data_IF_610780481967
#
_entry.id   IF_610780481967
#
_cell.length_a   1.000
_cell.length_b   1.000
_cell.length_c   1.000
_cell.angle_alpha   90.00
_cell.angle_beta   90.00
_cell.angle_gamma   90.00
#
_symmetry.space_group_name_H-M   'P 1'
#
loop_
_entity.id
_entity.type
_entity.pdbx_description
1 polymer ?
#
# COMPACT_ATOMS: atom_id res chain seq x y z
N UNK A 1 -45.31 78.11 -31.63
CA UNK A 1 -44.41 77.34 -31.81
C UNK A 1 -43.95 76.47 -30.40
N UNK A 2 -44.22 74.98 -30.69
CA UNK A 2 -44.54 74.08 -29.47
C UNK A 2 -43.42 73.37 -29.85
N UNK A 3 -41.99 73.12 -29.12
CA UNK A 3 -41.06 72.57 -29.12
C UNK A 3 -41.28 71.19 -28.52
N UNK A 4 -41.54 70.18 -29.27
CA UNK A 4 -41.55 68.65 -29.11
C UNK A 4 -40.09 68.05 -29.08
N UNK A 5 -39.62 67.67 -27.37
CA UNK A 5 -38.47 66.67 -27.02
C UNK A 5 -38.37 65.61 -27.49
N UNK A 6 -37.71 64.65 -28.10
CA UNK A 6 -37.48 63.37 -28.72
C UNK A 6 -36.83 63.11 -27.78
N UNK A 7 -37.41 62.23 -26.69
CA UNK A 7 -36.74 60.93 -25.68
C UNK A 7 -36.13 60.01 -26.48
N UNK A 8 -34.79 59.62 -26.63
CA UNK A 8 -34.19 58.39 -26.75
C UNK A 8 -33.54 57.94 -25.69
N UNK A 9 -34.38 56.83 -25.75
CA UNK A 9 -34.08 55.82 -24.94
C UNK A 9 -33.18 54.14 -25.47
N UNK A 10 -31.85 54.21 -24.73
CA UNK A 10 -31.05 53.44 -25.34
C UNK A 10 -30.85 52.77 -24.03
N UNK A 11 -31.62 50.76 -25.10
CA UNK A 11 -31.69 49.60 -24.27
C UNK A 11 -30.20 49.56 -24.37
N UNK A 12 -29.48 49.26 -23.17
CA UNK A 12 -27.97 48.62 -23.23
C UNK A 12 -28.53 47.13 -22.90
N UNK A 13 -28.15 46.44 -24.21
CA UNK A 13 -27.88 45.03 -24.09
C UNK A 13 -26.77 44.53 -23.31
N UNK A 14 -26.82 44.17 -22.38
CA UNK A 14 -26.05 43.53 -21.39
C UNK A 14 -25.15 42.54 -22.21
N UNK A 15 -23.91 42.35 -22.95
CA UNK A 15 -23.59 41.05 -23.43
C UNK A 15 -23.04 40.57 -22.03
N UNK A 16 -23.63 38.97 -21.42
CA UNK A 16 -23.24 38.25 -20.27
C UNK A 16 -22.18 37.53 -21.02
N UNK A 17 -20.50 38.00 -20.78
CA UNK A 17 -19.71 37.18 -20.98
C UNK A 17 -20.16 35.84 -19.93
N UNK A 18 -20.15 34.93 -20.45
CA UNK A 18 -20.32 33.71 -20.21
C UNK A 18 -18.41 33.48 -20.01
N UNK A 19 -17.91 33.54 -18.76
CA UNK A 19 -16.96 32.92 -18.17
C UNK A 19 -16.58 31.37 -19.03
N UNK A 20 -15.84 31.21 -19.27
CA UNK A 20 -15.22 29.29 -19.48
C UNK A 20 -15.44 29.25 -18.57
N UNK A 21 -16.14 27.94 -18.22
CA UNK A 21 -16.20 26.87 -17.09
C UNK A 21 -15.49 25.71 -17.06
N UNK A 22 -14.44 26.00 -15.84
CA UNK A 22 -13.57 25.08 -15.96
C UNK A 22 -13.35 23.73 -16.04
N UNK A 23 -12.49 23.13 -17.33
CA UNK A 23 -12.97 21.46 -17.52
C UNK A 23 -13.36 20.82 -16.57
N UNK A 24 -13.80 19.99 -16.71
CA UNK A 24 -14.57 18.91 -15.96
C UNK A 24 -13.02 18.42 -15.17
N UNK A 25 -12.87 18.40 -13.34
CA UNK A 25 -12.23 18.18 -13.04
C UNK A 25 -12.06 16.22 -13.50
N UNK A 26 -10.73 16.13 -14.01
CA UNK A 26 -10.49 14.47 -14.59
C UNK A 26 -10.49 13.64 -13.09
N UNK A 27 -12.01 13.05 -12.53
CA UNK A 27 -11.44 12.33 -11.26
C UNK A 27 -10.49 11.62 -11.55
N UNK A 28 -9.65 11.35 -10.40
CA UNK A 28 -8.37 10.32 -10.60
C UNK A 28 -8.50 9.10 -10.55
N UNK A 29 -7.93 8.55 -11.25
CA UNK A 29 -8.57 7.25 -11.79
C UNK A 29 -7.98 6.36 -10.70
N UNK A 30 -9.00 5.98 -9.20
CA UNK A 30 -8.51 4.68 -8.37
C UNK A 30 -7.56 3.75 -8.66
N UNK A 31 -6.45 3.47 -7.96
CA UNK A 31 -5.74 2.19 -8.72
C UNK A 31 -5.48 1.09 -7.40
N UNK A 32 -5.38 -0.04 -7.68
CA UNK A 32 -5.29 -1.11 -7.16
C UNK A 32 -3.77 -1.58 -7.63
N UNK A 33 -2.53 -1.76 -6.50
CA UNK A 33 -1.39 -2.35 -6.82
C UNK A 33 -1.43 -3.96 -5.98
N UNK A 34 -1.35 -4.52 -6.71
CA UNK A 34 -0.58 -6.43 -5.77
C UNK A 34 0.41 -6.65 -6.33
N UNK A 35 1.26 -6.86 -5.23
CA UNK A 35 2.61 -7.48 -5.37
C UNK A 35 2.34 -8.72 -4.40
N UNK A 36 2.73 -10.13 -5.32
CA UNK A 36 2.69 -11.31 -4.66
C UNK A 36 4.48 -11.57 -4.89
N UNK A 37 5.44 -11.41 -3.77
CA UNK A 37 6.62 -11.77 -3.68
C UNK A 37 6.41 -13.22 -3.80
N UNK A 38 5.54 -14.11 -2.99
CA UNK A 38 5.66 -15.69 -2.76
C UNK A 38 5.70 -16.62 -4.42
N UNK A 39 4.57 -16.05 -4.72
CA UNK A 39 4.75 -16.49 -6.34
C UNK A 39 6.42 -16.67 -6.94
N UNK A 40 6.43 -17.73 -7.55
CA UNK A 40 5.97 -18.56 -7.85
C UNK A 40 6.03 -19.85 -7.07
N UNK A 41 6.74 -19.71 -5.83
CA UNK A 41 7.14 -20.66 -5.23
C UNK A 41 5.85 -21.35 -3.90
N UNK A 42 4.86 -20.51 -3.28
CA UNK A 42 4.18 -20.64 -2.54
C UNK A 42 2.37 -20.01 -3.49
N UNK A 43 2.54 -20.47 -4.42
CA UNK A 43 1.17 -19.56 -5.35
C UNK A 43 0.04 -20.07 -4.64
N UNK A 44 -0.52 -18.97 -4.85
CA UNK A 44 -2.00 -18.88 -4.29
C UNK A 44 -2.81 -18.22 -5.41
N UNK A 45 -3.64 -18.93 -6.58
CA UNK A 45 -4.00 -17.71 -7.97
C UNK A 45 -5.63 -17.60 -6.95
N UNK A 46 -6.12 -18.16 -6.39
CA UNK A 46 -7.37 -18.60 -5.39
C UNK A 46 -7.55 -16.96 -4.56
N UNK A 47 -6.32 -16.72 -3.98
CA UNK A 47 -6.35 -15.63 -2.91
C UNK A 47 -6.02 -14.05 -4.20
N UNK A 48 -5.01 -14.59 -5.21
CA UNK A 48 -4.97 -13.48 -6.08
C UNK A 48 -6.07 -12.84 -6.77
N UNK A 49 -6.54 -13.75 -7.27
CA UNK A 49 -8.10 -13.93 -8.11
C UNK A 49 -9.04 -12.77 -7.05
N UNK A 50 -9.36 -12.98 -5.94
CA UNK A 50 -9.98 -12.79 -4.63
C UNK A 50 -9.86 -11.35 -4.40
N UNK A 51 -8.64 -10.74 -4.09
CA UNK A 51 -8.23 -9.52 -3.97
C UNK A 51 -8.31 -8.91 -5.01
N UNK A 52 -8.14 -9.60 -6.33
CA UNK A 52 -7.62 -8.48 -7.64
C UNK A 52 -9.93 -8.08 -8.08
N UNK A 53 -10.39 -8.92 -7.62
CA UNK A 53 -11.77 -9.37 -7.60
C UNK A 53 -12.42 -8.15 -6.61
N UNK A 54 -12.42 -7.88 -5.76
CA UNK A 54 -12.74 -6.69 -4.54
C UNK A 54 -11.80 -5.94 -5.10
N UNK A 55 -11.25 -5.77 -5.59
CA UNK A 55 -10.18 -4.15 -5.83
C UNK A 55 -11.29 -3.59 -7.12
N UNK A 56 -11.25 -4.85 -8.31
CA UNK A 56 -12.22 -4.25 -9.59
C UNK A 56 -13.76 -3.91 -8.95
N UNK A 57 -14.31 -4.58 -7.69
CA UNK A 57 -15.93 -4.24 -7.49
C UNK A 57 -15.72 -2.66 -6.94
N UNK A 58 -14.15 -2.65 -6.27
CA UNK A 58 -13.98 -1.23 -5.21
C UNK A 58 -14.30 0.14 -6.37
N UNK A 59 -13.73 -0.30 -7.64
CA UNK A 59 -13.85 0.46 -8.71
C UNK A 59 -12.31 1.16 -8.99
N UNK A 60 -11.27 0.05 -8.61
CA UNK A 60 -9.84 0.25 -8.25
C UNK A 60 -9.17 -0.38 -9.94
N UNK A 61 -8.29 0.31 -10.69
CA UNK A 61 -7.43 -0.65 -12.00
C UNK A 61 -6.75 -0.99 -11.03
N UNK A 62 -6.85 -2.42 -11.09
CA UNK A 62 -5.67 -3.13 -10.88
C UNK A 62 -3.99 -3.72 -11.45
N UNK A 63 -3.53 -3.14 -10.74
CA UNK A 63 -1.97 -3.28 -11.46
C UNK A 63 -1.08 -4.75 -10.46
N UNK A 64 -0.62 -5.89 -11.05
CA UNK A 64 0.42 -6.98 -10.83
C UNK A 64 1.18 -6.66 -10.95
N UNK A 65 2.11 -7.43 -9.50
CA UNK A 65 3.82 -8.07 -9.96
C UNK A 65 3.84 -9.22 -8.72
N UNK A 66 4.44 -10.24 -9.81
CA UNK A 66 4.81 -11.46 -8.87
C UNK A 66 5.41 -12.00 -9.31
N UNK A 67 6.25 -12.92 -8.86
CA UNK A 67 7.43 -13.83 -8.63
C UNK A 67 8.79 -12.89 -9.39
N UNK A 68 9.16 -13.42 -10.48
CA UNK A 68 10.43 -12.22 -10.86
C UNK A 68 10.33 -10.64 -11.28
N UNK A 69 9.28 -10.49 -11.42
CA UNK A 69 8.93 -8.95 -11.82
C UNK A 69 9.04 -7.85 -10.42
N UNK A 70 8.97 -8.84 -8.80
CA UNK A 70 9.18 -8.53 -7.59
C UNK A 70 10.36 -7.98 -7.31
N UNK A 71 11.04 -6.49 -7.63
CA UNK A 71 12.22 -6.61 -7.69
C UNK A 71 12.25 -5.24 -6.49
N UNK A 72 13.73 -4.59 -6.23
CA UNK A 72 14.18 -3.25 -5.90
C UNK A 72 13.56 -2.56 -6.41
N UNK A 73 13.41 -2.10 -7.96
CA UNK A 73 13.25 -1.20 -8.54
C UNK A 73 11.48 -1.46 -8.33
N UNK A 74 10.79 -2.44 -8.00
CA UNK A 74 9.22 -2.43 -8.41
C UNK A 74 9.15 -1.55 -7.06
N UNK A 75 9.06 -1.93 -5.58
CA UNK A 75 9.30 -1.10 -4.70
C UNK A 75 9.77 0.00 -4.86
N UNK A 76 10.68 0.94 -5.97
CA UNK A 76 11.09 2.28 -6.23
C UNK A 76 10.23 2.71 -6.46
N UNK A 77 9.64 2.17 -7.37
CA UNK A 77 8.82 2.94 -8.76
C UNK A 77 6.91 3.35 -8.05
N UNK A 78 7.17 2.41 -6.62
CA UNK A 78 5.39 2.12 -6.59
C UNK A 78 4.71 3.43 -5.97
N UNK A 79 5.27 4.71 -6.23
CA UNK A 79 4.74 5.58 -5.43
C UNK A 79 4.43 6.58 -7.12
N UNK A 80 5.06 6.22 -8.46
CA UNK A 80 5.04 6.54 -9.69
C UNK A 80 3.38 5.80 -10.16
N UNK A 81 3.14 4.84 -9.55
CA UNK A 81 1.90 4.31 -9.96
C UNK A 81 0.82 5.17 -9.05
N UNK A 82 0.87 5.87 -7.91
CA UNK A 82 0.12 6.46 -6.96
C UNK A 82 -0.89 5.38 -6.30
N UNK A 83 -0.65 4.23 -5.76
CA UNK A 83 -1.95 3.36 -5.42
C UNK A 83 -2.77 3.78 -4.21
N UNK A 84 -4.07 3.38 -4.62
CA UNK A 84 -5.19 4.09 -3.37
C UNK A 84 -5.42 2.57 -2.58
N UNK A 85 -5.03 1.72 -3.47
CA UNK A 85 -4.56 0.45 -2.09
C UNK A 85 -3.28 -0.43 -2.50
N UNK A 86 -2.72 -0.94 -1.69
CA UNK A 86 -1.59 -1.85 -2.03
C UNK A 86 -1.79 -2.98 -1.07
N UNK A 87 -1.64 -3.69 -1.95
CA UNK A 87 -1.73 -5.25 -1.12
C UNK A 87 0.01 -5.94 -1.31
N UNK A 88 0.43 -6.06 -0.46
CA UNK A 88 1.34 -7.10 -0.50
C UNK A 88 1.67 -7.97 0.14
N UNK A 89 1.75 -8.95 -0.74
CA UNK A 89 2.22 -10.51 -0.29
C UNK A 89 3.44 -10.78 -0.40
N UNK A 90 4.44 -11.02 0.92
CA UNK A 90 5.57 -11.37 0.48
C UNK A 90 6.27 -11.81 1.63
N UNK A 91 7.14 -12.60 2.06
CA UNK A 91 8.17 -12.86 3.29
C UNK A 91 8.67 -11.36 3.51
N UNK A 92 8.14 -11.73 4.79
CA UNK A 92 9.50 -10.39 5.57
C UNK A 92 9.61 -10.63 6.71
N UNK A 93 10.36 -9.77 7.74
CA UNK A 93 10.67 -10.07 9.17
C UNK A 93 11.70 -9.30 9.48
N UNK A 94 11.93 -9.25 10.60
CA UNK A 94 12.76 -8.02 11.79
C UNK A 94 14.21 -8.98 11.29
N UNK A 95 15.48 -8.42 11.01
CA UNK A 95 17.04 -8.38 10.96
C UNK A 95 17.28 -7.39 11.92
N UNK A 96 18.81 -8.02 12.72
CA UNK A 96 19.24 -7.20 13.55
C UNK A 96 20.22 -6.78 12.13
N UNK A 97 20.78 -5.68 12.53
CA UNK A 97 22.05 -5.00 12.03
C UNK A 97 23.28 -4.54 13.05
N UNK A 98 24.39 -5.17 11.75
CA UNK A 98 25.44 -5.30 12.68
C UNK A 98 25.99 -3.79 13.75
N UNK A 99 26.40 -4.02 14.64
CA UNK A 99 27.30 -2.83 15.50
C UNK A 99 26.84 -3.00 17.26
N UNK A 100 27.72 -2.15 17.66
CA UNK A 100 27.97 -1.89 19.59
C UNK A 100 26.45 -2.18 19.79
N UNK A 101 25.15 -1.64 19.45
CA UNK A 101 24.00 -1.57 19.48
C UNK A 101 22.77 -2.25 18.62
N UNK A 102 22.90 -3.66 18.29
CA UNK A 102 22.15 -4.13 18.07
C UNK A 102 20.48 -3.80 17.10
N UNK A 103 20.39 -3.19 16.48
CA UNK A 103 19.38 -2.14 16.02
C UNK A 103 18.57 -3.26 15.11
N UNK A 104 17.18 -3.31 15.43
CA UNK A 104 16.22 -4.32 14.97
C UNK A 104 15.83 -3.62 13.58
N UNK A 105 15.33 -4.02 12.23
CA UNK A 105 14.95 -3.37 11.34
C UNK A 105 14.05 -4.35 10.34
N UNK A 106 12.83 -3.87 10.12
CA UNK A 106 11.88 -4.41 9.15
C UNK A 106 12.33 -5.30 8.16
N UNK A 107 12.16 -5.93 7.09
CA UNK A 107 12.68 -5.71 5.42
C UNK A 107 11.21 -6.44 5.02
N UNK A 108 10.77 -6.08 4.17
CA UNK A 108 10.13 -6.70 2.74
C UNK A 108 10.81 -7.47 2.02
N UNK A 109 10.77 -8.79 1.49
CA UNK A 109 11.60 -9.09 0.33
C UNK A 109 11.33 -9.28 -0.79
N UNK A 110 12.42 -9.18 -1.87
CA UNK A 110 12.03 -9.46 -3.50
C UNK A 110 12.19 -10.51 -3.77
N UNK A 111 12.30 -10.78 -5.00
CA UNK A 111 12.93 -12.15 -5.63
C UNK A 111 13.92 -11.72 -6.23
N UNK A 112 14.30 -10.52 -6.49
CA UNK A 112 15.69 -10.32 -7.06
C UNK A 112 16.88 -10.73 -6.08
N UNK A 113 17.80 -11.39 -7.11
CA UNK A 113 19.04 -12.31 -6.61
C UNK A 113 20.08 -11.12 -6.30
N UNK A 114 20.63 -11.46 -4.75
CA UNK A 114 21.35 -10.59 -4.26
C UNK A 114 22.92 -10.11 -5.11
N UNK A 115 23.03 -9.24 -5.09
CA UNK A 115 24.53 -8.88 -5.92
C UNK A 115 25.43 -7.89 -5.01
N UNK A 116 26.91 -7.93 -4.60
CA UNK A 116 27.55 -7.00 -3.86
C UNK A 116 27.23 -5.65 -5.20
N UNK A 117 27.48 -5.77 -6.25
CA UNK A 117 28.05 -4.33 -6.91
C UNK A 117 26.47 -3.73 -7.21
N UNK A 118 25.25 -4.46 -7.15
CA UNK A 118 24.10 -3.41 -7.50
C UNK A 118 23.97 -2.80 -5.88
N UNK A 119 23.14 -2.10 -5.89
CA UNK A 119 22.61 -1.02 -5.11
C UNK A 119 23.56 -0.78 -4.19
N UNK A 120 25.13 -0.73 -4.59
CA UNK A 120 25.89 -0.10 -3.00
C UNK A 120 25.75 0.44 -2.54
N UNK A 121 25.25 2.24 -2.95
CA UNK A 121 25.13 3.48 -2.08
C UNK A 121 23.83 2.81 -1.03
N UNK A 122 22.61 2.09 -1.59
CA UNK A 122 21.54 1.83 -0.80
C UNK A 122 21.79 0.15 0.10
N UNK A 123 22.74 -0.35 0.02
CA UNK A 123 23.18 -1.24 0.77
C UNK A 123 24.14 -0.78 2.00
N UNK A 124 24.97 0.33 1.83
CA UNK A 124 25.62 0.90 2.95
C UNK A 124 24.54 1.89 3.56
N UNK A 125 23.60 2.30 3.31
CA UNK A 125 22.47 2.75 4.12
C UNK A 125 21.54 2.13 4.85
N UNK A 126 22.04 1.03 4.85
CA UNK A 126 20.69 -0.01 5.47
C UNK A 126 19.49 0.00 4.45
N UNK A 127 19.41 0.16 3.61
CA UNK A 127 18.23 0.49 2.63
C UNK A 127 17.77 -0.44 2.04
N UNK A 128 18.58 -1.44 1.36
CA UNK A 128 18.61 -2.58 0.45
C UNK A 128 19.57 -3.56 1.27
N UNK A 129 19.19 -4.65 1.97
CA UNK A 129 19.08 -5.72 2.61
C UNK A 129 19.55 -7.00 2.36
N UNK A 130 20.08 -7.70 2.88
CA UNK A 130 20.94 -8.92 2.62
C UNK A 130 19.70 -9.95 2.91
N UNK A 131 18.37 -10.33 2.40
CA UNK A 131 17.79 -11.76 3.12
C UNK A 131 17.90 -13.34 2.62
N UNK A 132 17.17 -13.88 3.28
CA UNK A 132 17.38 -15.15 3.13
C UNK A 132 15.82 -16.01 3.99
N UNK A 133 15.00 -17.19 3.27
CA UNK A 133 14.04 -17.64 4.16
C UNK A 133 14.02 -18.18 4.93
N UNK A 134 15.59 -18.79 5.15
CA UNK A 134 15.89 -19.99 5.99
C UNK A 134 17.63 -19.98 5.95
N UNK A 135 17.93 -20.21 7.23
CA UNK A 135 19.54 -19.65 7.62
C UNK A 135 20.16 -20.81 6.79
N UNK A 136 19.47 -21.49 5.99
CA UNK A 136 20.62 -22.45 5.39
C UNK A 136 20.85 -22.11 4.14
N UNK A 137 19.73 -21.27 3.74
CA UNK A 137 19.73 -20.77 1.89
C UNK A 137 20.77 -20.30 1.75
N UNK A 138 21.11 -20.73 1.01
CA UNK A 138 22.29 -20.26 -0.02
C UNK A 138 22.14 -18.98 -1.32
N UNK A 139 20.40 -19.31 -1.54
CA UNK A 139 19.86 -18.23 -2.61
C UNK A 139 19.62 -16.98 -1.47
N UNK A 140 20.51 -16.45 -1.82
CA UNK A 140 20.14 -14.89 -1.22
C UNK A 140 19.83 -14.02 -1.91
N UNK A 141 18.74 -13.13 -1.32
CA UNK A 141 17.94 -11.89 -2.61
C UNK A 141 18.16 -10.40 -1.44
N UNK A 142 17.63 -10.08 -2.21
CA UNK A 142 17.77 -8.27 -1.55
C UNK A 142 16.31 -8.12 -0.93
N UNK A 143 16.08 -7.51 -0.05
CA UNK A 143 15.49 -7.21 1.01
C UNK A 143 15.17 -5.42 0.84
N UNK A 144 14.03 -4.81 1.17
CA UNK A 144 13.76 -3.49 1.16
C UNK A 144 13.32 -3.04 2.77
N UNK A 145 13.88 -2.06 3.65
CA UNK A 145 13.65 -1.60 4.63
C UNK A 145 13.10 -0.07 4.90
N UNK A 146 12.29 -0.15 5.71
CA UNK A 146 12.16 1.46 5.85
C UNK A 146 13.15 2.17 5.66
N UNK A 147 13.99 2.56 5.88
CA UNK A 147 14.96 3.38 4.84
C UNK A 147 14.95 3.53 3.66
N UNK A 148 14.72 2.57 2.84
CA UNK A 148 14.51 2.39 1.55
C UNK A 148 13.05 3.23 1.24
N UNK A 149 12.17 2.76 1.94
CA UNK A 149 10.76 3.24 1.51
C UNK A 149 10.76 4.92 2.25
N UNK A 150 11.47 5.27 3.10
CA UNK A 150 11.68 6.83 3.21
C UNK A 150 12.09 7.63 2.40
N UNK A 151 13.64 7.20 1.71
CA UNK A 151 14.61 7.35 0.74
C UNK A 151 15.10 7.59 -0.29
N UNK A 152 14.32 5.95 -0.80
CA UNK A 152 14.45 5.56 -1.99
C UNK A 152 13.46 5.20 -3.38
N UNK A 153 12.30 5.43 -2.47
CA UNK A 153 10.90 5.84 -3.52
C UNK A 153 11.01 6.58 -3.60
N UNK A 154 10.55 6.81 -5.34
CA UNK A 154 10.64 7.98 -6.25
C UNK A 154 9.29 8.71 -5.71
N UNK A 155 8.24 8.50 -5.57
CA UNK A 155 7.19 9.43 -5.22
C UNK A 155 6.48 9.03 -3.71
N UNK A 156 5.70 10.03 -3.47
CA UNK A 156 4.61 9.20 -2.34
C UNK A 156 3.57 8.46 -2.67
N UNK A 157 3.16 8.29 -1.88
CA UNK A 157 1.83 6.91 -1.66
C UNK A 157 0.78 8.25 -0.95
N UNK A 158 0.20 9.13 -1.53
CA UNK A 158 -0.87 9.94 -1.33
C UNK A 158 -1.84 8.92 -0.76
N UNK A 159 -2.47 9.39 0.65
CA UNK A 159 -3.73 8.47 1.09
C UNK A 159 -4.40 7.26 0.63
N UNK A 160 -3.20 6.40 0.51
CA UNK A 160 -3.12 5.30 0.00
C UNK A 160 -3.59 4.00 1.26
N UNK A 161 -4.26 3.15 1.41
CA UNK A 161 -4.30 2.21 2.41
C UNK A 161 -3.61 0.94 1.92
N UNK A 162 -2.66 0.41 2.84
CA UNK A 162 -1.37 -0.43 2.71
C UNK A 162 -1.81 -2.02 3.65
N UNK A 163 -2.06 -3.24 3.01
CA UNK A 163 -2.33 -4.11 3.26
C UNK A 163 -0.87 -5.05 3.07
N UNK A 164 -0.15 -5.32 4.26
CA UNK A 164 0.80 -6.23 3.91
C UNK A 164 0.81 -7.80 4.31
N UNK A 165 0.44 -9.04 4.23
CA UNK A 165 0.12 -9.98 4.14
C UNK A 165 1.63 -11.14 3.97
N UNK A 166 2.17 -10.40 5.47
CA UNK A 166 3.69 -10.64 5.76
C UNK A 166 3.81 -10.75 6.93
N UNK A 167 5.27 -11.44 7.57
CA UNK A 167 5.37 -11.68 9.13
C UNK A 167 5.85 -11.10 10.01
N UNK A 168 5.58 -10.15 10.82
CA UNK A 168 6.25 -9.37 11.78
C UNK A 168 6.38 -7.96 11.63
N UNK A 169 5.11 -7.54 10.23
CA UNK A 169 4.98 -5.81 9.67
C UNK A 169 4.93 -4.64 10.42
N UNK A 170 4.28 -5.54 11.66
CA UNK A 170 3.02 -4.71 12.69
C UNK A 170 3.79 -5.34 14.29
N UNK A 171 4.12 -6.06 14.40
CA UNK A 171 5.42 -6.39 15.70
C UNK A 171 6.19 -4.94 15.91
N UNK A 172 6.69 -4.76 15.13
CA UNK A 172 7.32 -2.74 15.29
C UNK A 172 6.35 -1.93 14.22
N UNK A 173 6.90 -0.48 14.65
CA UNK A 173 5.85 0.03 13.67
C UNK A 173 7.03 0.54 12.75
N UNK A 174 8.55 0.56 12.97
CA UNK A 174 9.44 0.99 11.70
C UNK A 174 8.59 1.33 10.42
N UNK A 175 8.48 -0.32 9.55
CA UNK A 175 7.68 0.12 8.50
C UNK A 175 6.81 0.85 8.26
N UNK A 176 5.37 0.89 8.76
CA UNK A 176 4.02 1.11 8.96
C UNK A 176 4.11 2.91 8.90
N UNK A 177 5.48 3.36 9.87
CA UNK A 177 5.69 4.66 10.04
C UNK A 177 6.56 5.61 8.85
N UNK A 178 7.55 4.25 7.82
CA UNK A 178 8.07 4.69 6.86
C UNK A 178 6.97 4.87 5.56
N UNK A 179 6.26 3.77 5.64
CA UNK A 179 4.96 4.18 4.83
C UNK A 179 3.98 5.42 5.30
N UNK A 180 3.73 5.63 6.12
CA UNK A 180 3.15 6.80 6.85
C UNK A 180 3.55 7.89 6.51
N UNK A 181 5.10 8.37 6.89
CA UNK A 181 5.85 9.62 6.27
C UNK A 181 5.99 9.41 4.62
N UNK A 182 5.40 8.39 3.86
CA UNK A 182 5.72 8.75 2.18
C UNK A 182 3.88 9.01 2.21
N UNK A 183 3.09 9.49 2.84
CA UNK A 183 1.64 10.00 2.61
C UNK A 183 0.25 8.10 2.73
N UNK A 184 0.55 7.14 3.45
CA UNK A 184 -0.40 6.02 2.93
C UNK A 184 -0.92 6.37 3.97
N UNK A 185 -2.04 6.34 4.58
CA UNK A 185 -3.54 6.58 5.60
C UNK A 185 -3.14 5.64 6.38
N UNK A 186 -3.32 4.45 6.53
CA UNK A 186 -2.86 3.22 6.97
C UNK A 186 -2.12 2.31 6.34
N UNK A 187 -1.60 1.24 7.15
CA UNK A 187 -1.25 0.57 6.90
C UNK A 187 -1.56 -1.17 8.15
N UNK A 188 -2.14 -1.73 7.53
CA UNK A 188 -2.22 -3.23 8.21
C UNK A 188 -1.26 -4.27 7.99
N UNK A 189 -1.38 -5.25 9.07
CA UNK A 189 -0.44 -6.09 8.85
C UNK A 189 -0.51 -6.99 9.93
N UNK A 190 0.86 -8.25 10.27
CA UNK A 190 0.40 -8.86 11.52
C UNK A 190 1.75 -8.54 12.36
N UNK A 191 1.60 -9.34 13.42
CA UNK A 191 2.79 -8.57 14.55
C UNK A 191 3.77 -9.57 14.57
N UNK A 192 3.26 -10.90 14.47
CA UNK A 192 4.36 -11.87 14.57
C UNK A 192 4.90 -12.49 13.34
N UNK A 193 5.73 -13.58 13.74
CA UNK A 193 5.48 -14.80 11.95
C UNK A 193 4.30 -15.09 11.97
N UNK A 194 3.89 -15.56 10.93
CA UNK A 194 2.77 -15.84 10.49
C UNK A 194 2.40 -17.14 9.44
N UNK A 195 1.85 -18.35 9.89
CA UNK A 195 1.47 -19.39 8.93
C UNK A 195 1.31 -18.81 7.21
N UNK A 196 1.22 -19.75 6.24
CA UNK A 196 1.15 -19.21 4.78
C UNK A 196 -0.30 -19.02 5.03
N UNK A 197 -0.83 -20.31 5.23
CA UNK A 197 -1.89 -21.08 5.27
C UNK A 197 -3.07 -20.30 5.68
N UNK A 198 -3.12 -19.53 6.78
CA UNK A 198 -3.49 -18.68 7.70
C UNK A 198 -3.85 -17.26 7.33
N UNK A 199 -2.78 -16.77 6.91
CA UNK A 199 -2.12 -15.48 6.66
C UNK A 199 -2.89 -15.24 5.11
N UNK A 200 -2.83 -16.18 4.25
CA UNK A 200 -3.47 -16.17 3.01
C UNK A 200 -5.06 -16.38 3.53
N UNK A 201 -5.82 -17.20 3.70
CA UNK A 201 -7.27 -17.00 4.38
C UNK A 201 -7.71 -15.81 5.22
N UNK A 202 -7.06 -15.48 6.38
CA UNK A 202 -7.39 -14.23 6.90
C UNK A 202 -7.13 -12.77 5.98
N UNK A 203 -5.84 -12.89 4.94
CA UNK A 203 -6.29 -11.46 4.01
C UNK A 203 -7.37 -11.67 2.98
N UNK A 204 -7.26 -13.04 2.76
CA UNK A 204 -8.75 -12.92 1.75
C UNK A 204 -9.97 -12.03 2.32
N UNK A 205 -10.31 -12.43 3.88
CA UNK A 205 -11.37 -11.82 4.15
C UNK A 205 -11.36 -10.75 4.84
N UNK A 206 -10.31 -10.40 5.17
CA UNK A 206 -9.83 -8.61 5.49
C UNK A 206 -9.70 -8.25 4.28
N UNK A 207 -9.11 -7.93 2.92
CA UNK A 207 -9.49 -7.21 1.77
C UNK A 207 -11.02 -7.48 1.38
N UNK A 208 -11.86 -8.29 1.37
CA UNK A 208 -13.41 -7.96 1.04
C UNK A 208 -14.21 -7.54 2.67
N UNK A 209 -13.76 -7.72 3.39
CA UNK A 209 -14.17 -6.76 4.51
C UNK A 209 -13.91 -5.18 4.28
N UNK A 210 -12.67 -4.68 4.01
CA UNK A 210 -11.85 -3.29 4.06
C UNK A 210 -12.63 -2.81 2.36
N UNK A 211 -12.89 -3.74 1.15
CA UNK A 211 -13.15 -2.87 -0.28
C UNK A 211 -14.97 -3.70 -0.43
N UNK A 212 -14.84 -4.79 -0.27
CA UNK A 212 -16.66 -5.32 -0.62
C UNK A 212 -17.46 -4.78 0.31
N UNK A 213 -17.26 -5.35 1.36
CA UNK A 213 -18.65 -5.37 2.65
C UNK A 213 -17.95 -3.20 2.92
N UNK A 214 -17.09 -2.47 2.39
CA UNK A 214 -16.81 -1.46 2.93
C UNK A 214 -16.79 -1.02 4.41
N UNK A 215 -16.47 -1.67 5.12
CA UNK A 215 -16.23 -2.04 6.71
C UNK A 215 -15.38 -0.66 7.04
N UNK A 216 -15.20 -0.04 7.85
CA UNK A 216 -14.08 0.39 8.78
C UNK A 216 -13.10 -0.40 8.92
N UNK A 217 -11.62 0.33 8.95
CA UNK A 217 -10.41 -0.59 9.33
C UNK A 217 -10.64 -1.11 10.40
N UNK A 218 -10.68 -0.29 11.42
CA UNK A 218 -11.67 -1.23 12.84
C UNK A 218 -12.38 -2.57 12.98
N UNK A 219 -13.51 -1.89 11.91
CA UNK A 219 -13.93 -2.55 11.98
C UNK A 219 -14.00 -4.41 11.39
N UNK A 220 -13.40 -3.80 9.99
CA UNK A 220 -13.02 -5.39 9.36
C UNK A 220 -11.54 -5.92 9.59
N UNK A 221 -10.48 -5.18 11.24
CA UNK A 221 -9.93 -6.21 11.53
C UNK A 221 -10.58 -6.86 12.54
N UNK A 222 -11.66 -6.26 13.13
CA UNK A 222 -12.42 -7.55 14.42
C UNK A 222 -12.91 -8.32 13.96
N UNK A 223 -13.90 -8.25 12.31
CA UNK A 223 -14.58 -9.15 12.00
C UNK A 223 -13.47 -10.32 11.46
N UNK A 224 -12.10 -10.05 10.95
CA UNK A 224 -11.45 -10.95 10.55
C UNK A 224 -10.81 -11.73 11.68
N UNK A 225 -10.44 -10.90 12.86
CA UNK A 225 -9.75 -11.85 13.94
C UNK A 225 -11.01 -12.37 14.75
N UNK A 226 -12.42 -12.08 14.52
CA UNK A 226 -13.32 -12.86 15.10
C UNK A 226 -13.45 -14.13 14.46
N UNK A 227 -13.28 -13.82 13.32
CA UNK A 227 -13.60 -15.15 12.05
C UNK A 227 -12.47 -16.06 12.47
N UNK A 228 -10.98 -15.98 12.08
CA UNK A 228 -9.61 -16.54 12.20
C UNK A 228 -9.27 -17.01 13.63
N UNK A 229 -9.37 -16.42 14.62
CA UNK A 229 -8.47 -15.88 15.28
C UNK A 229 -7.01 -15.23 15.62
N UNK A 230 -6.10 -15.69 16.51
CA UNK A 230 -4.69 -15.45 16.27
C UNK A 230 -4.09 -16.68 15.44
N UNK A 231 -3.29 -16.38 14.60
CA UNK A 231 -2.89 -17.90 13.94
C UNK A 231 -2.29 -18.70 14.64
N UNK A 232 -2.65 -20.17 14.41
CA UNK A 232 -2.36 -20.80 15.56
C UNK A 232 -0.73 -22.22 16.00
N UNK A 233 -0.31 -21.29 14.44
CA UNK A 233 1.26 -21.87 15.05
C UNK A 233 2.34 -20.83 15.55
N UNK A 234 1.68 -19.43 15.55
CA UNK A 234 2.93 -18.42 15.80
C UNK A 234 2.24 -17.33 16.74
N UNK A 235 0.66 -17.32 17.14
CA UNK A 235 0.01 -16.35 17.35
C UNK A 235 -0.14 -15.18 16.97
N UNK A 236 0.41 -14.91 15.45
CA UNK A 236 0.13 -13.35 15.33
C UNK A 236 -1.65 -13.47 15.28
N UNK A 237 -1.07 -11.51 15.39
CA UNK A 237 -3.00 -11.16 15.39
C UNK A 237 -2.69 -10.00 14.33
N UNK A 238 -3.75 -9.54 13.91
CA UNK A 238 -3.59 -8.97 12.81
C UNK A 238 -3.66 -7.20 13.42
N UNK A 239 -2.80 -6.36 13.27
CA UNK A 239 -2.99 -4.81 13.30
C UNK A 239 -3.23 -3.42 12.52
N UNK A 240 -3.71 -2.65 12.58
CA UNK A 240 -3.38 -1.13 11.79
C UNK A 240 -3.13 -0.82 12.89
N UNK A 241 -2.14 0.96 11.71
CA UNK A 241 -1.66 1.63 12.17
C UNK A 241 -1.24 3.05 11.71
N UNK A 242 -1.89 3.81 11.56
CA UNK A 242 -2.31 4.73 13.12
C UNK A 242 -3.57 4.16 13.94
N UNK A 243 -3.60 3.94 15.17
CA UNK A 243 -4.79 3.77 15.47
C UNK A 243 -6.18 4.67 15.31
N UNK A 244 -5.81 6.09 14.83
CA UNK A 244 -6.92 7.15 14.29
C UNK A 244 -7.18 7.04 12.71
N UNK A 245 -7.02 5.66 12.15
CA UNK A 245 -7.73 5.64 10.65
C UNK A 245 -8.34 4.58 11.23
N UNK A 246 -8.81 3.66 12.16
CA UNK A 246 -9.51 2.93 12.63
C UNK A 246 -11.02 3.09 11.96
N UNK A 247 -11.62 4.44 12.62
CA UNK A 247 -12.97 4.68 12.22
C UNK A 247 -13.02 4.64 10.98
N UNK A 248 -12.51 4.71 9.68
CA UNK A 248 -12.80 5.60 8.80
C UNK A 248 -12.63 3.88 7.77
N UNK A 249 -13.74 4.29 6.57
CA UNK A 249 -13.36 2.91 5.60
C UNK A 249 -12.30 3.81 4.39
N UNK A 250 -11.81 2.56 3.54
CA UNK A 250 -11.34 2.88 2.69
C UNK A 250 -11.67 4.15 1.64
N UNK A 251 -12.70 4.18 1.58
CA UNK A 251 -13.32 5.05 0.81
C UNK A 251 -13.13 6.94 1.27
N UNK A 252 -12.89 7.05 2.28
CA UNK A 252 -13.04 8.22 2.87
C UNK A 252 -11.42 7.99 3.11
N UNK A 253 -10.61 7.48 2.83
CA UNK A 253 -9.23 7.32 3.60
C UNK A 253 -8.45 7.92 1.48
N UNK A 254 -8.51 7.48 0.66
CA UNK A 254 -8.32 7.32 -0.26
C UNK A 254 -8.81 8.52 -0.83
N UNK A 255 -9.85 9.63 -0.75
CA UNK A 255 -10.24 10.35 -1.36
C UNK A 255 -9.40 12.24 -1.54
#
# INVERSE_FOLDING_TARGET
MVAGALLVTAVIIGSRLLAPQPPPAVEAELRGVVIDQLSPEDLNPELRSAVRADMEEFGLQVLEYEGDDVTVETYRSLGNLSPSVLFIRSHSGVLSLEGDDAQHITALFTNQPYSKTKYVTEQLRDRVLIVRRHEQDEDLKFGVSPYFILNSMERNLPRSVVVIAGCSCLGRTDLAEAFRARGASVVLSWDEPVSLEYLDMASAHLVDALLAKQMTVEDATVSTMAEFGSDPEFGAILLYYPPAAGRYTVAELVQ
#
